data_IF_148815090956
#
_entry.id   IF_148815090956
#
_cell.length_a   1.000
_cell.length_b   1.000
_cell.length_c   1.000
_cell.angle_alpha   90.00
_cell.angle_beta   90.00
_cell.angle_gamma   90.00
#
_symmetry.space_group_name_H-M   'P 1'
#
loop_
_entity.id
_entity.type
_entity.pdbx_description
1 polymer ?
#
# COMPACT_ATOMS: atom_id res chain seq x y z
N UNK A 1 3.38 -14.15 -0.41
CA UNK A 1 3.15 -13.27 -0.70
C UNK A 1 2.18 -12.87 0.36
N UNK A 2 1.82 -11.45 0.34
CA UNK A 2 0.83 -10.66 1.32
C UNK A 2 0.16 -9.70 1.01
N UNK A 3 -1.30 -9.28 0.53
CA UNK A 3 -2.13 -8.09 0.48
C UNK A 3 -1.29 -7.19 1.55
N UNK A 4 -1.14 -5.93 0.88
CA UNK A 4 -1.23 -4.54 1.70
C UNK A 4 -2.28 -3.66 1.21
N UNK A 5 -3.14 -2.77 2.24
CA UNK A 5 -4.06 -1.65 1.83
C UNK A 5 -4.42 -1.12 2.65
N UNK A 6 -4.01 0.57 2.57
CA UNK A 6 -3.69 2.07 3.17
C UNK A 6 -4.71 2.69 2.84
N UNK A 7 -5.07 3.41 3.54
CA UNK A 7 -5.72 5.02 2.98
C UNK A 7 -4.11 6.12 3.00
N UNK A 8 -4.52 6.88 2.27
CA UNK A 8 -3.26 7.74 1.54
C UNK A 8 -4.08 9.19 1.22
N UNK A 9 -3.24 10.13 1.36
CA UNK A 9 -3.72 11.80 1.19
C UNK A 9 -3.18 12.22 -0.15
N UNK A 10 -4.28 12.45 -0.72
CA UNK A 10 -3.67 12.62 -2.65
C UNK A 10 -2.13 13.23 -2.13
N UNK A 11 -2.12 14.43 -1.88
CA UNK A 11 -0.57 15.32 -1.72
C UNK A 11 0.28 14.00 -0.94
N UNK A 12 0.24 12.86 -0.77
CA UNK A 12 1.69 12.18 -0.35
C UNK A 12 1.05 11.00 -1.09
N UNK A 13 0.79 10.51 -1.88
CA UNK A 13 0.81 9.41 -3.05
C UNK A 13 1.88 9.16 -3.53
N UNK A 14 2.77 9.80 -4.65
CA UNK A 14 3.87 9.79 -4.61
C UNK A 14 4.81 9.55 -4.39
N UNK A 15 5.07 10.54 -2.90
CA UNK A 15 5.96 9.43 -2.01
C UNK A 15 5.43 8.23 -1.47
N UNK A 16 4.46 7.53 -1.20
CA UNK A 16 3.98 6.17 -1.11
C UNK A 16 4.15 5.28 -2.35
N UNK A 17 3.78 5.75 -3.40
CA UNK A 17 4.26 4.95 -4.52
C UNK A 17 6.17 4.87 -4.58
N UNK A 18 7.02 5.67 -4.31
CA UNK A 18 7.83 5.19 -4.33
C UNK A 18 8.61 4.45 -3.93
N UNK A 19 7.90 4.09 -2.48
CA UNK A 19 8.62 3.17 -1.48
C UNK A 19 7.99 2.02 -1.53
N UNK A 20 7.04 1.79 -2.53
CA UNK A 20 6.35 0.35 -3.11
C UNK A 20 7.11 -0.38 -4.02
N UNK A 21 8.00 -1.29 -3.54
CA UNK A 21 8.77 -2.88 -4.60
C UNK A 21 8.06 -2.17 -5.97
N UNK A 22 8.91 -1.90 -6.92
CA UNK A 22 8.00 -1.21 -8.37
C UNK A 22 7.52 -2.45 -9.45
N UNK A 23 7.76 -3.61 -8.90
CA UNK A 23 7.04 -4.39 -9.55
C UNK A 23 5.83 -5.01 -9.53
N UNK A 24 4.89 -4.24 -8.40
CA UNK A 24 3.44 -4.37 -8.34
C UNK A 24 2.46 -2.85 -8.74
N UNK A 25 2.19 -2.94 -10.16
CA UNK A 25 1.38 -1.70 -10.46
C UNK A 25 0.20 -1.81 -9.27
N UNK A 26 0.51 -0.47 -8.29
CA UNK A 26 -0.54 -0.44 -7.19
C UNK A 26 -1.71 -0.01 -7.28
N UNK A 27 -2.94 -0.89 -7.16
CA UNK A 27 -4.69 -0.35 -7.38
C UNK A 27 -4.76 1.14 -6.80
N UNK A 28 -4.80 2.45 -7.09
CA UNK A 28 -5.16 3.29 -6.58
C UNK A 28 -6.50 3.85 -6.68
N UNK A 29 -7.45 3.51 -5.36
CA UNK A 29 -8.82 3.44 -5.58
C UNK A 29 -9.22 5.18 -4.68
N UNK A 30 -10.27 6.11 -5.79
CA UNK A 30 -10.62 6.87 -4.34
C UNK A 30 -11.37 6.84 -3.31
N UNK A 31 -11.49 7.00 -2.29
CA UNK A 31 -12.23 7.00 -0.81
C UNK A 31 -13.41 8.32 -1.53
N UNK A 32 -14.38 8.17 -0.08
CA UNK A 32 -15.32 9.16 0.00
C UNK A 32 -15.26 10.45 0.44
N UNK A 33 -13.63 10.38 0.62
CA UNK A 33 -13.43 11.80 0.72
C UNK A 33 -12.41 12.05 0.06
N UNK A 34 -12.53 12.99 -0.81
CA UNK A 34 -11.84 13.21 -2.23
C UNK A 34 -10.24 13.71 -1.83
N UNK A 35 -9.92 14.04 -0.85
CA UNK A 35 -8.36 14.17 -0.39
C UNK A 35 -8.05 12.77 -0.39
N UNK A 36 -8.47 11.55 -0.35
CA UNK A 36 -8.11 10.37 0.29
C UNK A 36 -8.06 9.36 -0.88
N UNK A 37 -6.91 8.20 -1.11
CA UNK A 37 -7.09 7.11 -1.87
C UNK A 37 -6.64 6.26 -0.90
N UNK A 38 -7.62 4.76 -1.07
CA UNK A 38 -6.73 3.60 -0.77
C UNK A 38 -5.77 3.28 -1.76
N UNK A 39 -4.74 2.59 -1.78
CA UNK A 39 -3.68 2.02 -2.29
C UNK A 39 -4.06 0.43 -1.74
N UNK A 40 -3.75 0.08 -2.41
CA UNK A 40 -4.18 -1.97 -2.48
C UNK A 40 -2.81 -2.58 -3.29
N UNK A 41 -1.91 -3.42 -2.94
CA UNK A 41 -0.51 -3.93 -3.55
C UNK A 41 -0.29 -5.18 -2.88
N UNK A 42 0.12 -5.72 -3.65
CA UNK A 42 0.89 -7.30 -3.03
C UNK A 42 2.38 -7.28 -3.22
N UNK A 43 2.86 -7.78 -1.71
CA UNK A 43 4.48 -7.57 -1.72
C UNK A 43 4.84 -8.76 -1.26
N UNK A 44 5.85 -9.31 -0.78
CA UNK A 44 6.57 -10.17 -0.32
C UNK A 44 6.77 -10.15 0.86
N UNK A 45 6.19 -11.25 1.77
CA UNK A 45 5.97 -10.97 3.21
C UNK A 45 7.31 -10.11 4.42
N UNK A 46 8.49 -10.31 3.63
CA UNK A 46 9.65 -10.11 4.57
C UNK A 46 10.14 -8.98 3.86
N UNK A 47 9.62 -8.35 3.34
CA UNK A 47 9.50 -6.71 2.78
C UNK A 47 8.71 -6.00 3.56
N UNK A 48 7.67 -6.60 4.43
CA UNK A 48 6.28 -5.63 5.44
C UNK A 48 7.17 -5.11 6.24
N UNK A 49 7.97 -5.77 7.41
CA UNK A 49 8.46 -5.36 8.81
C UNK A 49 9.38 -4.36 8.42
N UNK A 50 10.20 -4.06 7.09
CA UNK A 50 10.60 -3.05 6.66
C UNK A 50 10.20 -1.79 6.24
N UNK A 51 9.38 -2.35 5.42
CA UNK A 51 8.59 -0.84 4.47
C UNK A 51 7.25 -0.15 5.35
N UNK A 52 6.76 -0.63 6.17
CA UNK A 52 5.47 -0.43 6.98
C UNK A 52 5.84 0.55 8.03
N UNK A 53 7.31 0.88 8.74
CA UNK A 53 7.25 2.28 8.87
C UNK A 53 7.47 3.21 8.50
N UNK A 54 8.07 2.84 7.34
CA UNK A 54 8.53 3.87 6.10
C UNK A 54 7.39 4.53 5.88
N UNK A 55 6.36 3.87 5.65
CA UNK A 55 4.34 4.18 5.02
C UNK A 55 4.08 5.11 5.67
N UNK A 56 4.06 4.22 7.18
CA UNK A 56 3.31 5.54 8.29
C UNK A 56 4.37 6.87 8.32
N UNK A 57 5.84 6.64 8.07
CA UNK A 57 6.13 7.83 8.54
C UNK A 57 6.07 8.74 7.17
N UNK A 58 5.56 8.30 5.87
CA UNK A 58 5.33 9.00 4.75
C UNK A 58 3.79 9.48 4.78
N UNK A 59 3.39 8.88 6.02
CA UNK A 59 1.82 9.22 6.10
C UNK A 59 0.78 8.17 5.96
N UNK A 60 0.53 7.06 5.38
CA UNK A 60 0.08 5.88 5.25
C UNK A 60 -0.99 6.27 6.97
N UNK A 61 -1.78 5.76 6.37
CA UNK A 61 -2.78 5.81 7.20
C UNK A 61 -3.98 4.08 7.82
N UNK A 62 -4.14 3.53 8.32
CA UNK A 62 -4.68 2.52 8.49
C UNK A 62 -4.56 0.88 7.16
N UNK A 63 -2.73 0.83 7.32
CA UNK A 63 -2.33 -0.66 7.05
C UNK A 63 -2.67 -1.71 7.25
N UNK A 64 -3.32 -2.31 6.64
CA UNK A 64 -3.89 -3.48 6.94
C UNK A 64 -3.01 -4.36 6.20
N UNK A 65 -2.54 -5.71 6.60
CA UNK A 65 -1.61 -7.02 6.36
C UNK A 65 -2.76 -8.00 5.63
N UNK A 66 -2.82 -8.84 4.84
CA UNK A 66 -3.78 -10.03 4.82
C UNK A 66 -2.90 -11.39 3.93
N UNK A 67 -3.16 -12.23 4.64
CA UNK A 67 -2.61 -13.23 3.98
C UNK A 67 -2.89 -13.56 2.21
N UNK A 68 -2.31 -13.84 1.58
CA UNK A 68 -2.37 -14.33 0.25
C UNK A 68 -2.82 -15.92 -0.10
N UNK A 69 -4.28 -16.32 -0.19
CA UNK A 69 -4.04 -18.06 -0.40
C UNK A 69 -4.04 -18.93 -1.68
N UNK A 70 -4.50 -18.10 -2.84
CA UNK A 70 -3.88 -18.36 -3.76
C UNK A 70 -3.72 -17.43 -4.57
N UNK A 71 -2.86 -17.54 -5.92
CA UNK A 71 -2.42 -16.53 -6.81
C UNK A 71 -2.53 -17.30 -7.78
N UNK A 72 -3.39 -16.91 -8.61
CA UNK A 72 -3.84 -17.46 -10.23
C UNK A 72 -3.24 -16.13 -11.00
N UNK A 73 -2.27 -16.52 -12.13
CA UNK A 73 -1.68 -15.56 -13.16
C UNK A 73 -2.12 -16.19 -14.47
#
# INVERSE_FOLDING_TARGET
KVGLMMNVERTRLDEILSLLPALQTPTVAALSDADWVDVNTIVEERFVRSIVPRLKEAGARGIVEYPINKIID
#
